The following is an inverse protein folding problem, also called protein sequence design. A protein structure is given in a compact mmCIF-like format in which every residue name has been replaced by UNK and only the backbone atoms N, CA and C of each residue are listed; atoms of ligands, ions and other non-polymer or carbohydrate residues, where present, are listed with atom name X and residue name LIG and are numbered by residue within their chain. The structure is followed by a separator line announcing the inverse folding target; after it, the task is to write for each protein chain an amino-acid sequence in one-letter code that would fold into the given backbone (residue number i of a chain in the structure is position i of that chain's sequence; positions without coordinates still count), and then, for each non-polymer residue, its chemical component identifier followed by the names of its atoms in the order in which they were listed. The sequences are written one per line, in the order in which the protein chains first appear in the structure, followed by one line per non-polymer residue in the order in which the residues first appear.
data_IF_353934037918
#
_entry.id   IF_353934037918
#
_cell.length_a   1.000
_cell.length_b   1.000
_cell.length_c   1.000
_cell.angle_alpha   90.00
_cell.angle_beta   90.00
_cell.angle_gamma   90.00
#
_symmetry.space_group_name_H-M   'P 1'
#
loop_
_entity.id
_entity.type
_entity.pdbx_description
1 polymer ?
#
# COMPACT_ATOMS: atom_id res chain seq x y z
N UNK A 1 30.38 -2.20 -7.58
CA UNK A 1 29.55 -1.42 -8.99
C UNK A 1 29.26 -0.04 -8.24
N UNK A 2 29.40 0.91 -9.20
CA UNK A 2 29.17 2.28 -8.68
C UNK A 2 28.31 2.25 -10.01
N UNK A 3 27.23 3.31 -9.87
CA UNK A 3 26.25 3.44 -10.83
C UNK A 3 27.04 4.73 -11.73
N UNK A 4 27.92 4.98 -12.93
CA UNK A 4 28.14 5.89 -13.62
C UNK A 4 27.66 6.80 -14.07
N UNK A 5 26.22 6.53 -14.47
CA UNK A 5 25.37 7.32 -15.33
C UNK A 5 24.20 7.34 -14.49
N UNK A 6 23.60 8.45 -14.38
CA UNK A 6 21.92 8.49 -13.61
C UNK A 6 20.98 9.61 -14.93
N UNK A 7 20.19 8.99 -15.85
CA UNK A 7 19.13 9.36 -16.12
C UNK A 7 18.31 9.61 -15.44
N UNK A 8 17.81 11.32 -15.25
CA UNK A 8 16.35 11.86 -14.64
C UNK A 8 15.34 11.74 -15.70
N UNK A 9 14.60 11.14 -15.43
CA UNK A 9 13.57 10.72 -16.07
C UNK A 9 12.16 11.30 -15.09
N UNK A 10 11.28 12.47 -15.54
CA UNK A 10 10.37 13.16 -14.54
C UNK A 10 9.21 12.43 -14.82
N UNK A 11 8.29 11.74 -14.39
CA UNK A 11 7.52 11.12 -14.27
C UNK A 11 6.29 12.20 -13.64
N UNK A 12 5.06 12.70 -14.23
CA UNK A 12 4.08 12.76 -13.03
C UNK A 12 2.54 11.98 -13.50
N UNK A 13 2.16 11.43 -12.31
CA UNK A 13 0.98 10.77 -11.95
C UNK A 13 -0.33 11.43 -11.65
N UNK A 14 -1.28 11.01 -12.84
CA UNK A 14 -2.78 11.61 -11.89
C UNK A 14 -3.17 10.28 -11.34
N UNK A 15 -3.86 10.01 -10.19
CA UNK A 15 -4.65 9.11 -9.54
C UNK A 15 -5.45 9.58 -9.03
N UNK A 16 -6.69 9.03 -9.64
CA UNK A 16 -8.26 9.20 -8.65
C UNK A 16 -8.05 7.72 -8.14
N UNK A 17 -8.74 7.62 -6.78
CA UNK A 17 -9.37 6.30 -6.11
C UNK A 17 -10.68 6.78 -5.34
N UNK A 18 -11.14 5.63 -5.44
CA UNK A 18 -12.36 5.82 -5.01
C UNK A 18 -12.62 4.84 -3.83
N UNK A 19 -12.47 6.23 -3.04
CA UNK A 19 -12.58 5.44 -1.23
C UNK A 19 -13.94 5.30 -0.93
N UNK A 20 -14.24 3.69 -0.57
CA UNK A 20 -15.31 3.16 -0.13
C UNK A 20 -16.16 4.42 1.11
N UNK A 21 -16.93 4.42 1.30
CA UNK A 21 -17.35 4.49 2.88
C UNK A 21 -16.94 4.32 3.89
N UNK A 22 -16.41 4.66 4.82
CA UNK A 22 -15.27 4.44 6.25
C UNK A 22 -16.00 5.35 7.14
N UNK A 23 -16.15 4.43 8.55
CA UNK A 23 -16.07 5.38 9.69
C UNK A 23 -14.61 6.08 9.74
N UNK A 24 -14.79 7.03 11.16
CA UNK A 24 -13.46 8.01 11.03
C UNK A 24 -12.32 6.72 11.76
N UNK A 25 -11.15 6.70 11.15
CA UNK A 25 -10.14 5.64 11.80
C UNK A 25 -10.21 5.71 13.54
N UNK A 26 -10.12 5.12 14.06
CA UNK A 26 -9.71 4.61 15.73
C UNK A 26 -8.62 3.50 15.32
N UNK A 27 -7.71 3.46 16.00
CA UNK A 27 -6.62 2.45 15.87
C UNK A 27 -7.34 1.50 16.99
N UNK A 28 -7.76 0.29 16.21
CA UNK A 28 -8.26 -0.98 16.88
C UNK A 28 -7.61 -1.54 18.19
N UNK A 29 -8.26 -1.97 18.93
CA UNK A 29 -7.70 -3.52 19.60
C UNK A 29 -6.60 -4.33 19.30
N UNK A 30 -7.15 -4.21 17.98
CA UNK A 30 -6.09 -5.58 17.23
C UNK A 30 -4.80 -5.23 16.68
N UNK A 31 -4.95 -3.78 16.11
CA UNK A 31 -4.13 -2.94 15.75
C UNK A 31 -3.12 -2.81 16.42
N UNK A 32 -3.37 -2.14 17.42
CA UNK A 32 -2.74 -1.84 18.68
C UNK A 32 -1.75 -3.07 19.69
N UNK A 33 -2.44 -4.30 19.34
CA UNK A 33 -1.74 -5.52 19.82
C UNK A 33 -0.47 -5.84 18.83
N UNK A 34 -1.05 -5.52 17.60
CA UNK A 34 -0.18 -6.30 16.42
C UNK A 34 1.36 -5.32 16.45
N UNK A 35 0.90 -3.84 16.23
CA UNK A 35 1.92 -3.13 16.69
C UNK A 35 2.62 -3.14 17.61
N UNK A 36 2.41 -3.53 18.72
CA UNK A 36 3.35 -3.99 19.79
C UNK A 36 4.35 -5.04 19.85
N UNK A 37 3.18 -5.92 19.40
CA UNK A 37 4.42 -7.02 18.75
C UNK A 37 5.47 -6.78 17.54
N UNK A 38 5.13 -6.17 16.57
CA UNK A 38 6.15 -6.05 16.00
C UNK A 38 7.16 -5.23 16.20
N UNK A 39 6.58 -4.31 16.55
CA UNK A 39 7.83 -2.82 17.09
C UNK A 39 8.61 -3.32 18.27
N UNK A 40 7.45 -3.73 19.54
CA UNK A 40 8.26 -3.34 20.89
C UNK A 40 9.04 -5.00 21.26
N UNK A 41 8.14 -5.93 20.83
CA UNK A 41 8.66 -7.45 21.11
C UNK A 41 9.66 -7.87 20.25
N UNK A 42 9.30 -7.98 18.87
CA UNK A 42 10.31 -8.75 17.86
C UNK A 42 11.58 -7.56 17.51
N UNK A 43 11.04 -6.20 17.92
CA UNK A 43 12.08 -5.17 17.31
C UNK A 43 12.41 -4.77 16.08
N UNK A 44 11.40 -5.41 15.32
CA UNK A 44 11.61 -5.25 14.17
C UNK A 44 11.92 -3.75 13.22
N UNK A 45 12.99 -4.09 12.30
CA UNK A 45 13.30 -2.56 12.46
C UNK A 45 12.44 -2.18 10.73
N UNK A 46 12.64 -0.86 10.56
CA UNK A 46 11.90 -0.72 9.14
C UNK A 46 12.19 -1.26 8.10
N UNK A 47 11.06 -2.08 7.41
CA UNK A 47 11.69 -3.00 6.06
C UNK A 47 12.18 -2.30 5.16
N UNK A 48 12.49 -1.57 4.79
CA UNK A 48 12.78 -0.41 3.77
C UNK A 48 14.39 -0.32 4.08
N UNK A 49 15.10 0.42 5.53
CA UNK A 49 15.88 0.53 5.41
C UNK A 49 16.78 0.49 6.81
N UNK A 50 16.21 -0.29 7.34
CA UNK A 50 16.91 -1.21 8.34
C UNK A 50 16.37 -0.06 9.75
N UNK A 51 16.26 0.86 9.74
CA UNK A 51 16.30 1.99 10.61
C UNK A 51 15.22 1.11 11.69
N UNK A 52 15.93 1.54 13.40
CA UNK A 52 14.69 1.29 14.42
C UNK A 52 14.21 2.62 14.80
N UNK A 53 14.37 3.33 14.14
CA UNK A 53 13.84 5.22 14.95
C UNK A 53 12.45 5.58 14.38
N UNK A 54 11.77 6.30 15.43
CA UNK A 54 10.80 6.20 14.94
C UNK A 54 9.97 5.42 14.50
N UNK A 55 9.35 4.24 14.76
CA UNK A 55 9.06 2.81 13.46
C UNK A 55 7.38 3.07 14.29
N UNK A 56 6.89 3.00 12.88
CA UNK A 56 5.27 2.94 12.49
C UNK A 56 5.22 1.63 12.02
N UNK A 57 3.58 1.40 11.77
CA UNK A 57 3.36 0.23 11.09
C UNK A 57 2.05 0.69 10.18
N UNK A 58 2.00 -0.10 9.08
CA UNK A 58 1.43 0.47 8.07
C UNK A 58 0.62 -0.45 7.13
N UNK A 59 -0.45 -0.68 6.77
CA UNK A 59 -1.72 -1.72 5.96
C UNK A 59 -0.48 -1.94 4.93
N UNK A 60 -0.25 -3.18 4.68
CA UNK A 60 -0.26 -3.58 2.67
C UNK A 60 -1.22 -3.25 1.99
N UNK A 61 -2.21 -4.04 2.23
CA UNK A 61 -4.16 -3.27 1.77
C UNK A 61 -4.48 -2.13 3.00
N UNK A 62 -4.31 -1.12 2.46
CA UNK A 62 -5.00 0.40 2.57
C UNK A 62 -6.11 -0.15 4.18
N UNK A 63 -6.28 0.59 4.40
CA UNK A 63 -7.34 0.38 5.74
C UNK A 63 -8.38 0.94 4.96
N UNK A 64 -9.27 2.13 4.61
CA UNK A 64 -9.94 2.88 4.09
C UNK A 64 -10.16 2.29 2.79
N UNK A 65 -9.85 1.35 1.98
CA UNK A 65 -9.79 0.44 1.03
C UNK A 65 -10.88 -1.05 1.23
N UNK A 66 -10.27 -1.38 2.59
CA UNK A 66 -10.80 -2.60 3.24
C UNK A 66 -11.89 -2.88 2.75
N UNK A 67 -13.54 -1.75 2.58
CA UNK A 67 -14.63 -2.41 2.56
C UNK A 67 -15.12 -2.53 1.09
N UNK A 68 -14.07 -2.38 0.14
CA UNK A 68 -14.07 -2.83 -1.22
C UNK A 68 -13.49 -4.10 -1.45
N UNK A 69 -12.57 -4.70 -0.70
CA UNK A 69 -11.63 -5.53 -0.62
C UNK A 69 -12.38 -7.22 -0.07
N UNK A 70 -11.45 -7.97 -0.94
CA UNK A 70 -12.20 -9.27 -0.84
C UNK A 70 -11.04 -10.11 -0.27
N UNK A 71 -11.34 -10.33 1.06
CA UNK A 71 -10.65 -10.90 1.97
C UNK A 71 -9.47 -12.11 1.63
N UNK A 72 -9.87 -13.17 1.14
CA UNK A 72 -9.63 -14.26 0.60
C UNK A 72 -8.22 -13.65 -0.51
N UNK A 73 -8.58 -12.37 -1.57
CA UNK A 73 -7.51 -12.65 -2.36
C UNK A 73 -6.44 -11.53 -1.51
N UNK A 74 -6.98 -10.71 -0.57
CA UNK A 74 -6.07 -10.29 0.47
C UNK A 74 -5.01 -11.27 1.24
N UNK A 75 -5.66 -12.53 1.14
CA UNK A 75 -4.88 -13.36 1.80
C UNK A 75 -4.04 -14.34 0.81
N UNK A 76 -4.16 -14.50 -0.52
CA UNK A 76 -3.51 -14.44 -1.96
C UNK A 76 -2.10 -13.82 -2.14
N UNK A 77 -2.37 -12.57 -1.53
CA UNK A 77 -1.63 -11.68 -1.57
C UNK A 77 -0.45 -11.93 -0.72
N UNK A 78 -0.92 -12.21 0.57
CA UNK A 78 -0.20 -12.19 1.82
C UNK A 78 0.48 -13.61 1.62
N UNK A 79 0.13 -14.28 0.72
CA UNK A 79 1.53 -15.77 0.49
C UNK A 79 2.07 -15.43 -0.40
N UNK A 80 2.28 -14.16 -1.10
CA UNK A 80 3.85 -13.83 -2.16
C UNK A 80 4.11 -12.76 -1.41
N UNK A 81 3.44 -12.07 -0.44
CA UNK A 81 4.54 -10.81 0.05
C UNK A 81 4.49 -10.78 2.06
N UNK A 82 5.10 -11.73 2.11
CA UNK A 82 5.20 -12.73 3.81
C UNK A 82 6.31 -11.66 4.11
N UNK A 83 6.08 -10.62 4.63
CA UNK A 83 7.76 -9.92 5.14
C UNK A 83 8.39 -10.53 6.63
N UNK A 84 7.54 -10.92 7.37
CA UNK A 84 7.75 -11.50 8.31
C UNK A 84 7.16 -13.19 9.16
N UNK A 85 6.68 -13.86 7.72
CA UNK A 85 6.72 -15.16 7.62
C UNK A 85 5.46 -15.54 8.60
N UNK A 86 4.23 -14.82 8.78
CA UNK A 86 3.06 -15.26 9.74
C UNK A 86 1.78 -15.43 8.89
N UNK A 87 1.63 -15.36 7.59
CA UNK A 87 1.15 -16.14 6.64
C UNK A 87 1.88 -17.35 6.44
N UNK A 88 2.47 -17.71 6.36
CA UNK A 88 3.41 -19.09 6.37
C UNK A 88 3.07 -19.79 7.39
N UNK A 89 3.17 -19.32 8.62
CA UNK A 89 2.72 -19.96 9.75
C UNK A 89 1.17 -19.92 10.17
N UNK A 90 0.75 -18.92 9.77
CA UNK A 90 -0.69 -18.84 10.12
C UNK A 90 -1.71 -19.96 9.20
N UNK A 91 -0.88 -20.12 8.09
CA UNK A 91 -1.61 -20.88 6.89
C UNK A 91 -2.89 -20.07 6.10
N UNK A 92 -4.24 -21.15 6.11
CA UNK A 92 -5.29 -20.66 5.19
C UNK A 92 -6.34 -20.17 6.30
N UNK A 93 -5.92 -19.35 7.61
CA UNK A 93 -6.77 -18.74 8.26
C UNK A 93 -7.24 -17.97 7.44
N UNK A 94 -8.80 -17.39 7.40
CA UNK A 94 -9.51 -16.35 7.32
C UNK A 94 -8.68 -15.25 7.68
N UNK A 95 -8.43 -13.84 6.57
CA UNK A 95 -8.44 -12.82 7.11
C UNK A 95 -9.71 -11.58 7.45
N UNK A 96 -10.05 -11.59 8.76
CA UNK A 96 -11.00 -10.93 9.30
C UNK A 96 -11.41 -9.41 9.50
N UNK A 97 -9.65 -8.88 8.93
CA UNK A 97 -9.87 -7.27 9.60
C UNK A 97 -8.66 -7.21 9.02
N UNK A 98 -8.64 -5.78 8.36
CA UNK A 98 -7.29 -5.13 7.55
C UNK A 98 -6.19 -5.15 8.70
N UNK A 99 -6.40 -5.16 10.08
CA UNK A 99 -5.60 -4.80 10.99
C UNK A 99 -4.80 -6.34 11.27
N UNK A 100 -5.20 -7.25 10.82
CA UNK A 100 -4.19 -8.84 11.08
C UNK A 100 -2.94 -8.32 10.85
N UNK A 101 -2.01 -9.20 11.62
CA UNK A 101 -0.73 -9.03 11.15
C UNK A 101 -0.18 -9.38 9.85
N UNK A 102 -0.46 -10.08 9.56
CA UNK A 102 -0.08 -10.26 8.26
C UNK A 102 -0.17 -8.93 7.31
N UNK A 103 -1.38 -8.10 7.18
CA UNK A 103 -1.04 -7.18 6.31
C UNK A 103 -0.19 -6.20 7.35
N UNK A 104 0.03 -5.91 7.70
CA UNK A 104 0.80 -5.26 8.57
C UNK A 104 2.73 -5.23 8.56
N UNK A 105 3.35 -3.94 8.03
CA UNK A 105 4.30 -3.84 7.85
C UNK A 105 5.04 -2.70 8.54
N UNK A 106 6.31 -2.79 8.72
CA UNK A 106 6.85 -1.69 9.89
C UNK A 106 7.84 -0.79 9.01
N UNK A 107 7.29 0.17 9.13
CA UNK A 107 8.45 1.79 8.29
C UNK A 107 8.83 2.44 9.16
N UNK A 108 9.67 3.15 9.18
CA UNK A 108 9.90 4.51 9.99
C UNK A 108 9.47 5.82 9.44
N UNK A 109 9.25 6.54 10.60
CA UNK A 109 8.35 7.39 10.79
C UNK A 109 9.63 8.86 10.35
N UNK A 110 10.79 8.12 10.61
CA UNK A 110 12.04 9.48 10.17
C UNK A 110 12.71 8.37 9.74
N UNK A 111 13.74 9.27 8.68
CA UNK A 111 14.73 8.51 7.43
C UNK A 111 15.96 9.75 7.39
N UNK A 112 17.37 9.19 7.43
CA UNK A 112 18.28 9.97 6.87
C UNK A 112 18.70 9.69 5.92
N UNK A 113 18.83 10.31 4.55
CA UNK A 113 19.74 10.34 3.04
C UNK A 113 20.77 11.02 3.05
N UNK A 114 21.94 10.29 3.16
CA UNK A 114 23.03 11.00 2.67
C UNK A 114 23.08 12.15 4.10
N UNK A 115 22.78 11.92 5.18
CA UNK A 115 22.65 13.08 6.27
C UNK A 115 21.47 14.08 6.24
N UNK A 116 20.79 13.79 5.24
CA UNK A 116 19.46 14.98 5.03
C UNK A 116 18.57 14.15 5.64
N UNK A 117 17.75 14.68 6.69
CA UNK A 117 16.44 14.28 7.02
C UNK A 117 15.30 14.08 6.52
N UNK A 118 14.36 13.29 6.32
CA UNK A 118 13.22 13.22 5.48
C UNK A 118 11.98 13.12 6.73
N UNK A 119 11.79 14.01 7.08
CA UNK A 119 10.07 13.76 7.81
C UNK A 119 9.71 13.19 7.06
N UNK A 120 8.66 12.23 8.22
CA UNK A 120 8.04 11.14 7.87
C UNK A 120 8.53 9.79 7.07
N UNK A 121 9.68 9.52 6.84
CA UNK A 121 10.46 8.50 6.99
C UNK A 121 9.50 7.97 5.21
N UNK A 122 9.71 6.27 5.70
CA UNK A 122 9.40 5.40 4.45
C UNK A 122 7.72 5.15 4.77
N UNK A 123 7.34 5.97 5.84
CA UNK A 123 5.87 5.97 6.23
C UNK A 123 4.83 6.94 5.20
N UNK A 124 5.38 8.29 5.58
CA UNK A 124 4.91 9.10 5.28
C UNK A 124 5.74 10.60 4.87
N UNK A 125 7.16 10.32 4.26
CA UNK A 125 7.75 11.03 3.87
C UNK A 125 7.37 11.58 2.16
N UNK A 126 7.70 12.73 1.68
CA UNK A 126 7.03 13.29 0.19
C UNK A 126 8.25 12.09 -0.95
N UNK A 127 7.78 11.65 -1.67
CA UNK A 127 8.75 11.21 -3.13
C UNK A 127 9.23 9.96 -2.15
N UNK A 128 9.23 9.34 -1.34
CA UNK A 128 9.69 8.60 -0.52
C UNK A 128 8.50 7.30 0.50
N UNK A 129 7.71 8.13 1.16
CA UNK A 129 6.86 7.30 2.01
C UNK A 129 5.90 6.43 1.04
N UNK A 130 5.67 5.20 1.42
CA UNK A 130 4.58 4.92 0.83
C UNK A 130 3.01 5.12 1.29
N UNK A 131 2.59 5.96 1.13
CA UNK A 131 1.17 6.72 1.07
C UNK A 131 1.75 7.93 0.14
N UNK A 132 2.88 8.60 -0.49
CA UNK A 132 2.92 9.21 -1.08
C UNK A 132 3.50 8.72 -2.81
N UNK A 133 3.36 7.18 -2.68
CA UNK A 133 3.70 6.49 -3.65
C UNK A 133 2.23 5.39 -3.48
N UNK A 134 1.96 4.99 -5.38
CA UNK A 134 0.88 4.28 -5.99
C UNK A 134 0.74 3.03 -5.19
N UNK A 135 1.91 2.42 -4.04
CA UNK A 135 1.89 0.93 -4.06
C UNK A 135 0.90 0.41 -3.27
N UNK A 136 0.10 1.41 -2.17
CA UNK A 136 -1.37 0.56 -1.68
C UNK A 136 -2.70 0.69 -2.31
N UNK A 137 -2.93 1.72 -3.74
CA UNK A 137 -4.09 1.55 -4.37
C UNK A 137 -3.50 0.48 -5.75
N UNK A 138 -2.07 0.29 -5.94
CA UNK A 138 -1.98 -0.79 -6.68
C UNK A 138 -2.12 -2.28 -6.54
N UNK A 139 -1.69 -2.72 -4.80
CA UNK A 139 -1.53 -3.80 -4.40
C UNK A 139 -3.17 -4.00 -3.91
N UNK A 140 -4.13 -3.00 -3.54
CA UNK A 140 -5.60 -3.08 -3.91
C UNK A 140 -5.98 -3.89 -4.89
N UNK A 141 -5.94 -3.21 -6.45
CA UNK A 141 -6.06 -3.91 -7.68
C UNK A 141 -6.32 -5.31 -7.70
N UNK A 142 -5.42 -6.45 -6.97
CA UNK A 142 -5.27 -7.36 -7.35
C UNK A 142 -6.47 -7.91 -5.95
N UNK A 143 -7.03 -7.22 -5.27
CA UNK A 143 -7.91 -7.83 -3.98
C UNK A 143 -9.52 -7.29 -4.11
N UNK A 144 -9.51 -6.42 -4.93
CA UNK A 144 -10.71 -5.64 -5.68
C UNK A 144 -12.35 -7.02 -5.56
N UNK A 145 -13.04 -6.64 -5.10
CA UNK A 145 -14.23 -7.44 -5.08
C UNK A 145 -14.65 -7.50 -6.60
N UNK A 146 -15.35 -8.62 -7.12
CA UNK A 146 -15.89 -8.45 -8.19
C UNK A 146 -17.32 -7.54 -8.26
N UNK A 147 -17.31 -6.84 -9.42
CA UNK A 147 -17.64 -5.78 -9.27
C UNK A 147 -17.82 -4.72 -9.06
N UNK A 148 -16.75 -4.16 -8.39
CA UNK A 148 -16.33 -2.93 -7.87
C UNK A 148 -15.41 -2.44 -8.40
N UNK A 149 -15.16 -1.23 -8.71
CA UNK A 149 -14.33 -0.56 -9.09
C UNK A 149 -13.67 0.18 -8.08
N UNK A 150 -12.09 0.65 -7.84
CA UNK A 150 -11.95 1.43 -6.75
C UNK A 150 -10.84 2.30 -7.68
N UNK A 151 -10.46 2.31 -8.97
CA UNK A 151 -9.81 3.13 -10.09
C UNK A 151 -10.98 3.33 -11.06
N UNK A 152 -10.83 4.63 -11.67
CA UNK A 152 -11.77 5.24 -12.89
C UNK A 152 -11.40 4.54 -14.12
N UNK A 153 -10.29 3.14 -14.20
CA UNK A 153 -10.03 2.86 -15.04
C UNK A 153 -10.89 2.00 -16.50
N UNK A 154 -12.28 2.02 -16.18
CA UNK A 154 -12.97 1.01 -16.96
C UNK A 154 -13.59 2.91 -17.86
N UNK A 155 -14.12 3.78 -16.94
CA UNK A 155 -14.96 5.14 -17.25
C UNK A 155 -13.97 5.51 -17.93
N UNK A 156 -12.12 5.78 -18.24
CA UNK A 156 -11.51 6.58 -18.78
C UNK A 156 -11.16 5.42 -20.01
N UNK A 157 -11.09 4.08 -20.40
CA UNK A 157 -11.12 3.65 -21.08
C UNK A 157 -12.39 3.15 -22.05
N UNK A 158 -13.30 3.80 -21.50
CA UNK A 158 -14.49 3.75 -22.51
C UNK A 158 -14.25 5.19 -22.67
N UNK A 159 -13.86 6.01 -22.32
CA UNK A 159 -14.45 7.66 -22.86
C UNK A 159 -13.20 7.73 -23.92
N UNK A 160 -11.85 6.98 -23.83
CA UNK A 160 -11.04 7.29 -24.97
C UNK A 160 -11.37 6.10 -25.96
N UNK A 161 -12.08 4.83 -25.95
CA UNK A 161 -12.36 4.23 -27.29
C UNK A 161 -13.68 5.05 -27.94
N UNK A 162 -14.34 5.44 -26.93
CA UNK A 162 -15.90 6.86 -27.75
C UNK A 162 -14.90 7.77 -28.88
N UNK A 163 -13.82 8.40 -28.45
CA UNK A 163 -13.38 9.63 -28.42
C UNK A 163 -12.83 8.96 -29.87
N UNK A 164 -12.31 7.74 -30.08
CA UNK A 164 -11.06 7.32 -31.04
C UNK A 164 -12.41 7.33 -32.14
N UNK A 165 -13.34 6.39 -31.65
CA UNK A 165 -14.60 6.11 -32.99
C UNK A 165 -15.27 7.51 -33.28
N UNK A 166 -15.78 8.43 -32.56
CA UNK A 166 -15.67 9.52 -32.55
C UNK A 166 -14.70 10.42 -33.74
N UNK A 167 -13.55 10.19 -33.77
CA UNK A 167 -12.87 11.08 -34.36
C UNK A 167 -12.42 10.19 -35.86
N UNK A 168 -12.94 8.83 -35.75
CA UNK A 168 -12.99 7.49 -37.35
C UNK A 168 -14.08 8.50 -37.99
N UNK A 169 -15.36 8.84 -37.60
CA UNK A 169 -16.97 9.09 -38.65
C UNK A 169 -16.79 10.69 -39.18
N UNK A 170 -15.47 11.38 -39.34
CA UNK A 170 -15.57 12.89 -39.73
C UNK A 170 -14.50 12.76 -41.13
N UNK A 171 -14.23 11.94 -41.47
CA UNK A 171 -14.18 11.37 -43.00
C UNK A 171 -14.68 10.54 -44.32
#
# INVERSE_FOLDING_TARGET
MSIEQVHEEPHTFHEIVEFPGHEARTESSEFRKNKRILVKQLDLPCWICGSRDAREVHHLHEWSLWPALDPEKVLDTLHVFDPYGYTHKMGEQPIESPDDIRNLLVLCGHHEIGGVPVPGGHHRGVDLGVHDLTMPTWLALKSVKPGVEITKAIAHAKNEDNRLRGTKRSE
#
